data_IF_982118412157
#
_entry.id   IF_982118412157
#
_cell.length_a   1.000
_cell.length_b   1.000
_cell.length_c   1.000
_cell.angle_alpha   90.00
_cell.angle_beta   90.00
_cell.angle_gamma   90.00
#
_symmetry.space_group_name_H-M   'P 1'
#
loop_
_entity.id
_entity.type
_entity.pdbx_description
1 polymer ?
#
# COMPACT_ATOMS: atom_id res chain seq x y z
N UNK A 1 -32.50 -13.91 -25.30
CA UNK A 1 -32.17 -12.41 -25.90
C UNK A 1 -31.57 -11.69 -24.76
N UNK A 2 -30.03 -11.27 -24.38
CA UNK A 2 -29.79 -10.38 -23.65
C UNK A 2 -29.11 -8.87 -24.25
N UNK A 3 -30.11 -7.78 -24.46
CA UNK A 3 -29.29 -6.73 -24.94
C UNK A 3 -28.19 -6.19 -24.58
N UNK A 4 -26.85 -5.82 -25.41
CA UNK A 4 -25.66 -5.80 -24.73
C UNK A 4 -25.98 -4.49 -25.14
N UNK A 5 -26.23 -3.61 -23.80
CA UNK A 5 -25.99 -2.23 -24.03
C UNK A 5 -24.28 -2.03 -24.12
N UNK A 6 -23.60 -1.58 -25.45
CA UNK A 6 -22.60 -1.46 -25.92
C UNK A 6 -22.56 -0.01 -25.48
N UNK A 7 -22.11 0.34 -24.49
CA UNK A 7 -21.45 1.87 -24.00
C UNK A 7 -21.43 2.51 -24.87
N UNK A 8 -22.00 2.94 -25.15
CA UNK A 8 -21.66 4.15 -26.61
C UNK A 8 -20.58 5.06 -26.69
N UNK A 9 -19.53 4.41 -26.57
CA UNK A 9 -18.39 5.29 -26.53
C UNK A 9 -18.12 6.56 -27.57
N UNK A 10 -18.82 6.59 -28.69
CA UNK A 10 -18.60 7.64 -29.77
C UNK A 10 -19.50 8.76 -28.99
N UNK A 11 -20.11 9.29 -27.73
CA UNK A 11 -20.49 10.22 -27.28
C UNK A 11 -20.18 10.12 -25.94
N UNK A 12 -19.42 10.86 -25.45
CA UNK A 12 -18.86 11.51 -24.39
C UNK A 12 -19.79 12.23 -23.47
N UNK A 13 -20.82 11.92 -22.17
CA UNK A 13 -22.04 12.20 -21.66
C UNK A 13 -21.12 14.25 -20.81
N UNK A 14 -21.99 14.71 -21.21
CA UNK A 14 -21.70 16.40 -20.36
C UNK A 14 -21.07 16.61 -19.11
N UNK A 15 -21.33 14.99 -18.13
CA UNK A 15 -21.20 15.19 -16.86
C UNK A 15 -21.54 13.60 -16.20
N UNK A 16 -20.84 13.25 -15.40
CA UNK A 16 -20.89 12.58 -14.35
C UNK A 16 -21.61 11.68 -12.68
N UNK A 17 -22.07 10.68 -12.91
CA UNK A 17 -21.99 10.64 -10.96
C UNK A 17 -20.91 10.63 -10.23
N UNK A 18 -20.78 10.67 -9.09
CA UNK A 18 -19.66 10.25 -7.99
C UNK A 18 -19.55 9.08 -7.92
N UNK A 19 -18.53 8.33 -7.03
CA UNK A 19 -18.64 7.25 -6.63
C UNK A 19 -17.68 7.27 -5.21
N UNK A 20 -18.54 7.97 -4.31
CA UNK A 20 -18.06 8.00 -2.56
C UNK A 20 -17.08 6.67 -1.72
N UNK A 21 -17.73 5.96 -2.78
CA UNK A 21 -17.48 4.16 -2.05
C UNK A 21 -15.69 4.21 -2.66
N UNK A 22 -15.13 5.29 -3.64
CA UNK A 22 -13.54 4.68 -3.73
C UNK A 22 -13.17 6.44 -3.69
N UNK A 23 -13.75 7.36 -3.92
CA UNK A 23 -13.44 8.84 -4.05
C UNK A 23 -13.39 9.65 -2.67
N UNK A 24 -14.48 8.61 -1.63
CA UNK A 24 -14.69 9.56 -0.79
C UNK A 24 -14.00 9.77 0.29
N UNK A 25 -14.14 10.76 0.76
CA UNK A 25 -13.60 11.60 1.84
C UNK A 25 -12.69 10.71 3.12
N UNK A 26 -13.72 9.81 3.49
CA UNK A 26 -12.97 9.26 4.71
C UNK A 26 -12.09 7.90 4.37
N UNK A 27 -12.11 7.71 2.84
CA UNK A 27 -11.39 6.66 2.27
C UNK A 27 -10.09 7.08 1.72
N UNK A 28 -10.14 8.19 1.61
CA UNK A 28 -8.76 9.74 0.83
C UNK A 28 -7.84 9.21 2.16
N UNK A 29 -8.90 9.76 3.74
CA UNK A 29 -7.94 10.40 5.06
C UNK A 29 -7.63 8.94 5.56
N UNK A 30 -8.40 7.85 5.32
CA UNK A 30 -7.78 6.66 6.28
C UNK A 30 -6.40 6.28 5.52
N UNK A 31 -6.45 6.27 4.05
CA UNK A 31 -5.12 5.98 3.39
C UNK A 31 -3.96 6.73 3.58
N UNK A 32 -4.43 8.22 3.52
CA UNK A 32 -3.24 9.10 3.56
C UNK A 32 -2.65 8.60 5.39
N UNK A 33 -3.73 8.71 6.50
CA UNK A 33 -3.47 8.95 7.61
C UNK A 33 -2.28 7.67 7.91
N UNK A 34 -2.79 6.61 7.09
CA UNK A 34 -2.59 5.02 7.40
C UNK A 34 -0.78 5.67 7.03
N UNK A 35 -0.71 5.89 5.42
CA UNK A 35 0.69 6.13 5.08
C UNK A 35 1.55 6.73 5.46
N UNK A 36 1.27 8.35 6.19
CA UNK A 36 2.04 9.08 6.83
C UNK A 36 2.61 8.64 8.26
N UNK A 37 1.31 7.82 8.74
CA UNK A 37 2.15 7.14 10.20
C UNK A 37 2.75 6.36 10.00
N UNK A 38 2.50 5.05 9.00
CA UNK A 38 3.51 3.93 8.77
C UNK A 38 5.09 4.33 8.20
N UNK A 39 4.67 5.52 7.64
CA UNK A 39 6.28 6.35 6.87
C UNK A 39 6.67 6.78 8.09
N UNK A 40 6.00 7.64 9.02
CA UNK A 40 6.63 7.99 10.15
C UNK A 40 7.56 7.00 11.13
N UNK A 41 6.38 6.02 11.88
CA UNK A 41 7.11 4.87 12.69
C UNK A 41 8.22 4.08 12.14
N UNK A 42 8.20 3.64 10.63
CA UNK A 42 9.45 3.17 10.09
C UNK A 42 10.72 4.02 10.05
N UNK A 43 10.50 5.63 9.87
CA UNK A 43 11.84 6.05 10.36
C UNK A 43 12.15 6.42 11.91
N UNK A 44 10.66 6.05 12.64
CA UNK A 44 11.46 6.39 13.61
C UNK A 44 12.48 5.06 14.11
N UNK A 45 11.66 3.87 13.76
CA UNK A 45 12.38 2.54 14.26
C UNK A 45 13.42 2.45 13.04
N UNK A 46 13.74 3.24 12.53
CA UNK A 46 15.19 2.95 11.30
C UNK A 46 16.08 3.67 12.43
N UNK A 47 15.63 5.14 12.43
CA UNK A 47 16.74 6.12 13.14
C UNK A 47 16.65 5.91 14.27
N UNK A 48 16.34 4.62 15.20
CA UNK A 48 16.16 4.69 16.80
C UNK A 48 17.44 3.47 16.53
N UNK A 49 17.35 2.64 15.49
CA UNK A 49 18.44 1.67 15.11
C UNK A 49 19.71 2.16 15.44
N UNK A 50 20.07 2.95 14.06
CA UNK A 50 20.75 3.67 13.80
C UNK A 50 21.64 4.41 14.95
N UNK A 51 21.36 4.67 16.09
CA UNK A 51 21.18 5.38 17.67
C UNK A 51 21.66 4.41 17.91
N UNK A 52 21.69 3.10 18.18
CA UNK A 52 21.81 2.00 18.99
C UNK A 52 20.95 2.31 20.20
N UNK A 53 19.29 2.42 20.29
CA UNK A 53 18.73 2.38 20.96
C UNK A 53 17.78 0.85 21.29
N UNK A 54 17.38 0.53 22.25
CA UNK A 54 17.08 -0.84 22.43
C UNK A 54 15.40 -0.76 21.37
N UNK A 55 15.24 -1.97 21.52
CA UNK A 55 13.73 -2.47 20.69
C UNK A 55 12.90 -2.17 21.22
N UNK A 56 11.66 -0.92 20.10
CA UNK A 56 10.85 -0.54 20.19
C UNK A 56 9.53 -1.60 19.65
N UNK A 57 9.30 -2.70 20.35
CA UNK A 57 8.30 -3.74 20.24
C UNK A 57 6.85 -3.15 20.10
N UNK A 58 6.50 -2.08 20.53
CA UNK A 58 4.96 -1.75 20.10
C UNK A 58 5.40 -0.47 19.13
N UNK A 59 6.21 -0.10 18.65
CA UNK A 59 6.17 0.88 17.27
C UNK A 59 6.28 -0.13 16.27
N UNK A 60 6.93 -1.14 16.17
CA UNK A 60 7.13 -2.27 15.63
C UNK A 60 5.69 -3.12 15.58
N UNK A 61 5.10 -3.29 16.54
CA UNK A 61 3.91 -3.66 16.23
C UNK A 61 2.82 -2.77 15.64
N UNK A 62 2.82 -1.74 15.83
CA UNK A 62 1.60 -0.63 14.77
C UNK A 62 1.98 -0.55 13.66
N UNK A 63 3.09 -0.21 13.49
CA UNK A 63 3.63 -0.35 11.92
C UNK A 63 3.78 -1.82 10.84
N UNK A 64 3.74 -2.94 11.74
CA UNK A 64 2.71 -4.15 11.03
C UNK A 64 1.46 -4.06 10.78
N UNK A 65 0.93 -4.22 11.82
CA UNK A 65 -0.55 -3.74 11.76
C UNK A 65 -1.16 -2.43 10.59
N UNK A 66 -0.60 -1.15 10.56
CA UNK A 66 -1.25 -0.73 9.10
C UNK A 66 -0.77 -0.81 8.01
N UNK A 67 0.66 -1.59 7.96
CA UNK A 67 0.96 -1.91 6.66
C UNK A 67 0.03 -3.34 6.27
N UNK A 68 -0.25 -3.95 7.28
CA UNK A 68 -1.11 -5.23 6.96
C UNK A 68 -2.62 -4.53 6.53
N UNK A 69 -3.51 -3.53 7.21
CA UNK A 69 -4.45 -2.98 7.21
C UNK A 69 -4.43 -2.37 5.61
N UNK A 70 -3.67 -1.79 5.30
CA UNK A 70 -3.09 -0.70 4.10
C UNK A 70 -2.95 -2.02 2.90
N UNK A 71 -2.60 -2.92 2.78
CA UNK A 71 -2.07 -3.94 1.69
C UNK A 71 -3.58 -4.69 1.29
N UNK A 72 -4.21 -4.94 2.18
CA UNK A 72 -5.58 -5.43 2.12
C UNK A 72 -6.44 -4.69 1.64
N UNK A 73 -6.66 -3.49 2.17
CA UNK A 73 -7.55 -2.36 2.27
C UNK A 73 -7.01 -1.82 -0.13
N UNK A 74 -6.00 -1.60 -0.20
CA UNK A 74 -5.39 -1.13 -1.49
C UNK A 74 -5.64 -2.59 -2.23
N UNK A 75 -5.71 -3.56 -1.95
CA UNK A 75 -5.99 -4.78 -3.02
C UNK A 75 -7.60 -4.38 -3.40
N UNK A 76 -8.17 -4.42 -2.29
CA UNK A 76 -9.77 -4.11 -2.11
C UNK A 76 -10.66 -3.18 -3.09
N UNK A 77 -9.98 -1.67 -2.87
CA UNK A 77 -9.90 -0.92 -3.82
C UNK A 77 -10.48 -0.89 -5.10
N UNK A 78 -8.60 -1.62 -5.71
CA UNK A 78 -8.56 -2.14 -6.94
C UNK A 78 -9.26 -3.06 -7.33
N UNK A 79 -9.37 -4.06 -6.76
CA UNK A 79 -10.10 -5.28 -7.47
C UNK A 79 -11.65 -4.38 -7.34
N UNK A 80 -12.64 -4.06 -7.05
CA UNK A 80 -13.63 -2.72 -6.73
C UNK A 80 -13.54 -2.60 -8.13
N UNK A 81 -12.39 -1.31 -8.19
CA UNK A 81 -12.72 -0.24 -9.66
C UNK A 81 -12.06 -1.43 -10.67
N UNK A 82 -11.38 -2.57 -11.00
CA UNK A 82 -11.37 -3.44 -12.31
C UNK A 82 -12.79 -3.87 -11.80
N UNK A 83 -13.50 -4.36 -11.05
CA UNK A 83 -15.10 -4.94 -11.31
C UNK A 83 -15.69 -3.94 -11.75
N UNK A 84 -15.62 -2.60 -11.44
CA UNK A 84 -16.83 -1.38 -12.37
C UNK A 84 -16.03 -0.96 -13.66
N UNK A 85 -14.80 -1.31 -14.09
CA UNK A 85 -14.20 -0.87 -15.52
C UNK A 85 -15.28 -0.05 -16.20
N UNK A 86 -16.39 -1.24 -16.48
CA UNK A 86 -17.11 -0.68 -17.63
C UNK A 86 -18.00 0.50 -17.13
N UNK A 87 -17.83 1.08 -15.78
CA UNK A 87 -18.73 2.50 -15.28
C UNK A 87 -17.94 3.34 -14.29
N UNK A 88 -16.67 3.13 -14.37
CA UNK A 88 -16.16 3.89 -13.45
C UNK A 88 -15.27 4.67 -14.76
N UNK A 89 -15.13 5.93 -14.22
CA UNK A 89 -14.70 7.29 -15.18
C UNK A 89 -12.86 7.18 -14.59
N UNK A 90 -12.21 7.29 -15.72
CA UNK A 90 -10.58 7.97 -15.54
C UNK A 90 -10.26 8.34 -14.40
N UNK A 91 -11.14 9.63 -13.90
CA UNK A 91 -10.96 10.32 -12.72
C UNK A 91 -10.74 9.39 -11.24
N UNK A 92 -11.85 8.74 -11.26
CA UNK A 92 -11.97 7.59 -10.12
C UNK A 92 -10.54 6.45 -10.57
N UNK A 93 -10.83 5.97 -11.27
CA UNK A 93 -9.54 5.23 -11.65
C UNK A 93 -8.04 5.80 -11.18
N UNK A 94 -7.79 6.78 -11.27
CA UNK A 94 -6.49 7.78 -11.22
C UNK A 94 -6.51 7.78 -10.09
N UNK A 95 -7.52 8.04 -8.72
CA UNK A 95 -7.32 7.99 -7.45
C UNK A 95 -6.87 7.28 -6.71
N UNK A 96 -7.70 5.77 -7.37
CA UNK A 96 -7.27 4.50 -7.16
C UNK A 96 -5.88 4.01 -7.12
N UNK A 97 -5.35 4.27 -8.44
CA UNK A 97 -4.19 4.15 -8.65
C UNK A 97 -2.94 5.06 -7.70
N UNK A 98 -3.27 6.29 -7.70
CA UNK A 98 -2.73 6.77 -6.47
C UNK A 98 -2.75 6.43 -5.26
N UNK A 99 -3.84 5.68 -4.97
CA UNK A 99 -3.54 5.08 -3.78
C UNK A 99 -3.24 3.58 -3.34
N UNK A 100 -2.73 3.00 -4.50
CA UNK A 100 -2.47 1.72 -4.60
C UNK A 100 -0.89 2.59 -4.56
N UNK A 101 -0.17 3.08 -5.22
CA UNK A 101 0.94 3.61 -4.83
C UNK A 101 1.44 4.02 -3.52
N UNK A 102 0.19 4.84 -2.83
CA UNK A 102 0.50 5.32 -1.11
C UNK A 102 0.75 3.66 -0.70
N UNK A 103 -0.44 2.68 -1.04
CA UNK A 103 -0.17 1.26 -0.11
C UNK A 103 1.37 0.77 -0.49
N UNK A 104 1.65 1.02 -1.49
CA UNK A 104 3.15 0.43 -2.29
C UNK A 104 4.75 1.01 -1.62
N UNK A 105 4.14 2.16 -1.16
CA UNK A 105 5.38 3.05 -0.37
C UNK A 105 5.43 2.41 1.67
N UNK A 106 4.21 2.67 1.61
CA UNK A 106 3.89 2.04 3.41
C UNK A 106 4.16 0.73 3.16
N UNK A 107 3.87 0.11 2.72
CA UNK A 107 4.61 -1.81 2.76
C UNK A 107 5.44 -1.73 2.57
N UNK A 108 6.33 -1.26 1.53
CA UNK A 108 8.01 -1.15 1.24
C UNK A 108 8.94 -0.54 2.24
N UNK A 109 8.37 0.58 3.24
CA UNK A 109 8.86 1.02 3.72
C UNK A 109 8.46 0.52 5.40
N UNK A 110 7.89 -0.50 5.57
CA UNK A 110 7.44 -1.40 6.61
C UNK A 110 8.40 -2.19 6.43
N UNK A 111 8.35 -3.08 5.16
CA UNK A 111 9.42 -3.87 4.98
C UNK A 111 10.68 -3.60 5.47
N UNK A 112 11.44 -2.48 5.22
CA UNK A 112 12.99 -2.07 5.46
C UNK A 112 13.01 -1.90 6.71
N UNK A 113 11.88 -1.14 7.61
CA UNK A 113 11.78 -0.65 9.28
C UNK A 113 11.57 -2.66 10.15
N UNK A 114 10.71 -3.47 9.22
CA UNK A 114 10.40 -4.69 10.26
C UNK A 114 11.24 -5.96 9.86
N UNK A 115 12.31 -5.74 8.74
CA UNK A 115 13.14 -6.87 8.07
C UNK A 115 13.80 -7.53 8.92
N UNK A 116 14.06 -7.54 10.16
CA UNK A 116 14.32 -8.91 11.06
C UNK A 116 12.76 -9.63 11.52
N UNK A 117 12.09 -8.82 11.84
CA UNK A 117 10.36 -9.48 11.92
C UNK A 117 10.06 -10.62 11.24
N UNK A 118 10.11 -10.09 9.40
CA UNK A 118 9.82 -11.00 8.67
C UNK A 118 10.79 -11.97 8.63
N UNK A 119 11.89 -12.09 8.78
CA UNK A 119 12.78 -13.00 8.40
C UNK A 119 12.57 -14.33 9.48
N UNK A 120 12.14 -13.95 11.30
CA UNK A 120 12.05 -14.47 11.84
C UNK A 120 11.08 -15.72 11.54
N UNK A 121 10.12 -14.80 11.11
CA UNK A 121 8.27 -15.99 10.44
C UNK A 121 8.29 -16.08 8.97
N UNK A 122 8.62 -17.30 8.70
CA UNK A 122 8.61 -17.24 6.99
C UNK A 122 7.20 -17.93 6.48
N UNK A 123 6.51 -17.92 7.20
CA UNK A 123 4.91 -18.14 6.93
C UNK A 123 4.54 -16.47 7.12
N UNK A 124 4.52 -15.80 7.51
CA UNK A 124 4.01 -14.68 7.59
C UNK A 124 5.01 -13.70 6.28
N UNK A 125 6.10 -13.74 6.23
CA UNK A 125 6.92 -12.79 5.22
C UNK A 125 6.12 -13.46 3.71
N UNK A 126 5.95 -15.18 3.15
CA UNK A 126 5.33 -15.34 2.28
C UNK A 126 4.13 -14.70 1.79
N UNK A 127 2.96 -14.72 2.88
CA UNK A 127 1.89 -14.39 2.83
C UNK A 127 1.59 -12.78 2.81
N UNK A 128 2.62 -12.13 3.45
CA UNK A 128 2.84 -10.53 3.19
C UNK A 128 3.36 -10.56 1.64
N UNK A 129 4.66 -10.92 0.98
CA UNK A 129 5.40 -11.51 0.09
C UNK A 129 4.44 -11.40 -1.19
N UNK A 130 3.40 -12.10 -1.04
CA UNK A 130 2.65 -12.91 -1.95
C UNK A 130 1.16 -11.81 -2.03
N UNK A 131 1.02 -10.74 -0.87
CA UNK A 131 -0.24 -10.04 -0.50
C UNK A 131 0.71 -8.45 -1.17
N UNK A 132 1.77 -8.20 -1.39
CA UNK A 132 2.77 -7.56 -1.87
C UNK A 132 2.62 -7.60 -3.35
N UNK A 133 3.01 -8.34 -3.67
CA UNK A 133 3.26 -9.14 -5.48
C UNK A 133 1.39 -8.50 -5.77
N UNK A 134 0.64 -9.36 -5.29
CA UNK A 134 -0.63 -8.89 -5.71
C UNK A 134 -0.83 -7.56 -6.16
N UNK A 135 -0.60 -6.76 -5.03
CA UNK A 135 -0.75 -5.25 -5.12
C UNK A 135 0.10 -4.45 -6.30
N UNK A 136 1.36 -5.24 -6.64
CA UNK A 136 1.91 -4.48 -7.57
C UNK A 136 1.80 -5.06 -8.81
N UNK A 137 0.97 -6.04 -9.02
CA UNK A 137 0.42 -6.71 -10.32
C UNK A 137 -0.60 -5.52 -10.49
N UNK A 138 -1.86 -5.33 -9.63
CA UNK A 138 -3.16 -4.83 -9.75
C UNK A 138 -2.03 -3.23 -9.75
N UNK A 139 -1.52 -2.31 -9.35
CA UNK A 139 -0.90 -1.12 -9.83
C UNK A 139 -0.26 -1.27 -10.76
N UNK A 140 0.61 -2.12 -11.75
CA UNK A 140 0.77 -2.50 -12.89
C UNK A 140 -0.49 -2.18 -13.95
N UNK A 141 -0.91 -2.71 -13.74
CA UNK A 141 -2.58 -3.23 -14.87
C UNK A 141 -3.15 -1.48 -14.30
N UNK A 142 -3.45 -0.96 -13.36
CA UNK A 142 -4.00 0.36 -13.15
C UNK A 142 -3.24 1.32 -13.75
N UNK A 143 -1.97 1.01 -14.06
CA UNK A 143 -1.07 2.59 -14.96
C UNK A 143 -0.68 1.91 -15.84
N UNK A 144 -0.93 1.05 -16.58
CA UNK A 144 -1.07 0.59 -17.81
C UNK A 144 -2.47 1.02 -18.40
N UNK A 145 -3.60 0.87 -17.63
CA UNK A 145 -4.89 1.66 -18.46
C UNK A 145 -4.78 3.27 -18.04
N UNK A 146 -4.22 3.52 -17.19
CA UNK A 146 -3.94 5.44 -17.08
C UNK A 146 -2.80 6.00 -18.02
N UNK A 147 -1.97 4.56 -18.82
CA UNK A 147 -0.84 5.31 -19.39
C UNK A 147 -1.43 5.10 -20.86
N UNK A 148 -2.55 4.28 -21.17
CA UNK A 148 -3.34 3.94 -22.02
C UNK A 148 -4.14 5.48 -22.62
N UNK A 149 -4.94 5.74 -21.43
CA UNK A 149 -5.83 6.90 -21.55
C UNK A 149 -5.15 8.24 -21.81
N UNK A 150 -3.91 8.11 -21.40
CA UNK A 150 -3.16 9.61 -21.42
C UNK A 150 -2.59 9.51 -23.15
N UNK A 151 -2.25 7.81 -23.85
CA UNK A 151 -1.75 7.97 -24.95
C UNK A 151 -3.06 7.95 -26.15
N UNK A 152 -4.38 7.33 -25.66
CA UNK A 152 -5.36 8.06 -26.81
C UNK A 152 -6.00 8.94 -26.81
N UNK A 153 -5.93 9.81 -25.88
CA UNK A 153 -6.58 10.86 -25.53
C UNK A 153 -7.93 11.17 -25.13
N UNK A 154 -8.50 9.76 -24.20
CA UNK A 154 -10.27 9.10 -23.96
C UNK A 154 -10.59 10.54 -23.33
N UNK A 155 -11.99 10.95 -23.36
CA UNK A 155 -12.62 12.13 -22.66
C UNK A 155 -12.72 11.54 -21.28
N UNK A 156 -12.55 12.54 -20.37
CA UNK A 156 -12.89 12.13 -18.99
C UNK A 156 -14.25 11.95 -18.56
N UNK A 157 -14.85 12.27 -19.22
CA UNK A 157 -16.54 11.64 -18.64
C UNK A 157 -16.94 10.09 -18.85
N UNK A 158 -15.77 9.38 -19.81
CA UNK A 158 -16.13 8.03 -20.74
C UNK A 158 -15.45 7.13 -19.43
N UNK A 159 -16.24 6.03 -19.80
CA UNK A 159 -15.92 4.74 -18.68
C UNK A 159 -14.83 4.08 -19.52
N UNK A 160 -13.86 3.81 -18.14
CA UNK A 160 -12.71 3.02 -18.39
C UNK A 160 -12.27 2.33 -19.33
N UNK A 161 -13.47 1.59 -19.56
CA UNK A 161 -13.40 0.09 -20.72
C UNK A 161 -13.33 0.90 -22.34
N UNK A 162 -13.69 2.13 -22.29
CA UNK A 162 -13.73 2.79 -23.85
C UNK A 162 -12.37 3.11 -24.36
N UNK A 163 -11.13 3.02 -23.31
CA UNK A 163 -10.02 3.23 -23.61
C UNK A 163 -9.16 2.32 -24.78
N UNK A 164 -10.12 0.87 -25.20
CA UNK A 164 -9.31 -0.25 -26.09
C UNK A 164 -10.84 0.05 -27.53
N UNK A 165 -11.53 0.93 -27.33
CA UNK A 165 -12.34 0.95 -28.43
C UNK A 165 -11.89 2.26 -29.30
N UNK A 166 -13.20 2.40 -30.12
CA UNK A 166 -12.58 3.65 -31.05
C UNK A 166 -14.04 4.49 -29.91
N UNK A 167 -13.78 5.90 -29.45
CA UNK A 167 -13.77 6.71 -28.57
C UNK A 167 -13.48 7.98 -29.09
N UNK A 168 -14.76 8.80 -28.38
CA UNK A 168 -14.32 10.10 -28.60
C UNK A 168 -12.97 10.46 -27.72
N UNK A 169 -12.52 11.72 -29.01
CA UNK A 169 -11.04 12.18 -28.54
C UNK A 169 -11.29 13.49 -28.03
N UNK A 170 -10.48 14.13 -26.60
CA UNK A 170 -10.52 15.27 -26.16
C UNK A 170 -9.19 15.70 -26.18
N UNK A 171 -8.36 16.58 -26.76
CA UNK A 171 -7.12 17.43 -26.65
C UNK A 171 -7.17 18.45 -25.55
N UNK A 172 -8.09 19.11 -24.81
CA UNK A 172 -8.50 19.86 -23.63
C UNK A 172 -8.75 19.43 -22.77
N UNK A 173 -8.91 18.18 -22.15
CA UNK A 173 -9.22 16.70 -21.46
C UNK A 173 -8.08 17.02 -20.01
N UNK A 174 -6.79 17.58 -20.65
CA UNK A 174 -5.36 16.70 -19.92
C UNK A 174 -4.55 17.74 -19.91
N UNK A 175 -3.95 18.50 -19.45
CA UNK A 175 -2.78 19.53 -19.07
C UNK A 175 -1.63 18.81 -19.61
N UNK A 176 -0.60 19.11 -19.80
CA UNK A 176 1.02 19.17 -20.21
C UNK A 176 1.01 17.19 -20.29
N UNK A 177 -0.07 16.53 -21.52
CA UNK A 177 0.33 15.55 -21.40
C UNK A 177 1.41 14.92 -21.91
N UNK A 178 2.68 15.44 -21.83
CA UNK A 178 3.89 14.76 -22.02
C UNK A 178 4.49 14.68 -20.07
N UNK A 179 4.04 15.51 -19.31
CA UNK A 179 4.75 15.14 -18.09
C UNK A 179 3.47 14.07 -17.57
N UNK A 180 2.26 13.81 -18.01
CA UNK A 180 1.36 13.10 -17.59
C UNK A 180 1.81 11.48 -17.72
N UNK A 181 2.55 11.13 -19.07
CA UNK A 181 2.81 9.77 -19.38
C UNK A 181 4.08 9.51 -19.39
N UNK A 182 4.97 10.50 -18.94
CA UNK A 182 6.40 10.16 -18.69
C UNK A 182 6.62 10.01 -17.04
N UNK A 183 5.28 10.65 -16.24
CA UNK A 183 5.28 10.46 -14.97
C UNK A 183 4.88 8.93 -14.62
N UNK A 184 3.62 8.78 -15.41
CA UNK A 184 2.77 7.47 -15.69
C UNK A 184 3.95 5.98 -15.99
N UNK A 185 5.04 6.24 -16.75
CA UNK A 185 5.54 5.21 -16.77
C UNK A 185 6.44 4.67 -15.86
N UNK A 186 7.13 6.35 -15.90
CA UNK A 186 8.35 6.19 -14.61
C UNK A 186 7.23 5.73 -13.44
N UNK A 187 6.42 5.96 -13.00
CA UNK A 187 5.70 4.89 -11.66
C UNK A 187 5.70 4.02 -11.86
N UNK A 188 5.03 3.16 -13.32
CA UNK A 188 5.47 1.81 -13.10
C UNK A 188 6.24 0.95 -13.16
N UNK A 189 7.38 1.55 -13.68
CA UNK A 189 8.70 1.07 -13.87
C UNK A 189 9.52 1.05 -12.33
N UNK A 190 9.32 2.31 -11.45
CA UNK A 190 9.68 2.31 -9.88
C UNK A 190 8.47 1.60 -9.41
N UNK A 191 7.74 1.07 -9.40
CA UNK A 191 7.43 0.05 -8.58
C UNK A 191 7.16 -1.10 -8.77
N UNK A 192 8.01 -2.10 -10.12
CA UNK A 192 8.59 -3.14 -10.51
C UNK A 192 9.90 -3.05 -9.90
N UNK A 193 10.63 -1.67 -9.85
CA UNK A 193 11.81 -1.95 -9.47
C UNK A 193 12.28 -2.06 -7.61
N UNK A 194 11.07 -1.23 -6.83
CA UNK A 194 11.31 -1.41 -5.66
C UNK A 194 10.49 -2.32 -5.04
N UNK A 195 9.85 -3.71 -5.89
CA UNK A 195 9.57 -4.72 -5.30
C UNK A 195 10.41 -5.35 -5.50
N UNK A 196 11.25 -5.73 -6.66
CA UNK A 196 12.22 -6.66 -6.83
C UNK A 196 13.22 -6.19 -6.01
N UNK A 197 13.98 -5.38 -6.00
CA UNK A 197 14.77 -4.88 -4.49
C UNK A 197 14.33 -5.02 -3.32
N UNK A 198 12.75 -4.80 -2.80
CA UNK A 198 12.42 -5.35 -1.29
C UNK A 198 12.94 -6.89 -1.43
N UNK A 199 12.42 -7.22 -2.30
CA UNK A 199 12.26 -8.78 -2.72
C UNK A 199 13.60 -9.77 -2.16
N UNK A 200 14.64 -9.08 -2.95
CA UNK A 200 16.39 -9.24 -2.95
C UNK A 200 16.41 -8.63 -1.29
N UNK A 201 16.02 -8.00 -0.88
CA UNK A 201 17.01 -7.01 0.22
C UNK A 201 16.17 -8.35 1.55
N UNK A 202 15.41 -8.67 1.84
CA UNK A 202 14.88 -9.59 2.40
C UNK A 202 15.55 -10.87 2.15
N UNK A 203 15.81 -11.17 1.35
CA UNK A 203 16.74 -12.59 1.24
C UNK A 203 17.92 -12.28 1.40
N UNK A 204 18.69 -11.72 0.97
CA UNK A 204 19.99 -11.43 1.39
C UNK A 204 20.51 -11.67 3.11
N UNK A 205 21.08 -12.67 3.15
CA UNK A 205 21.48 -12.92 4.41
C UNK A 205 22.38 -11.99 5.07
N UNK A 206 23.73 -11.44 4.39
CA UNK A 206 24.16 -10.42 5.70
C UNK A 206 23.92 -8.95 4.84
N UNK A 207 23.24 -7.96 5.86
CA UNK A 207 23.18 -6.42 5.85
C UNK A 207 24.23 -5.81 6.11
N UNK A 208 25.31 -5.70 5.30
CA UNK A 208 26.26 -4.87 5.84
C UNK A 208 26.00 -3.35 5.33
N UNK A 209 25.05 -2.79 4.34
CA UNK A 209 25.20 -1.65 4.03
C UNK A 209 23.85 -1.54 4.25
N UNK A 210 23.15 -2.17 5.19
CA UNK A 210 21.64 -1.75 5.74
C UNK A 210 21.58 -0.55 5.72
N UNK A 211 22.08 0.43 6.89
CA UNK A 211 21.60 1.57 7.70
C UNK A 211 21.52 2.73 6.64
N UNK A 212 22.19 2.85 5.41
CA UNK A 212 22.20 4.14 5.17
C UNK A 212 21.25 3.09 3.67
N UNK A 213 21.35 2.34 3.47
CA UNK A 213 20.03 2.11 2.61
C UNK A 213 18.35 1.98 2.52
N UNK A 214 18.31 1.80 4.24
CA UNK A 214 16.80 2.03 4.99
C UNK A 214 16.64 3.51 4.72
N UNK A 215 17.58 4.19 5.00
CA UNK A 215 17.61 5.78 5.59
C UNK A 215 17.14 6.45 4.42
N UNK A 216 18.22 6.01 2.98
CA UNK A 216 18.07 6.88 1.72
C UNK A 216 16.31 6.25 1.69
N UNK A 217 15.88 5.06 1.27
CA UNK A 217 15.35 4.54 0.44
C UNK A 217 13.82 5.10 1.42
N UNK A 218 13.60 5.67 2.83
CA UNK A 218 12.53 5.78 3.73
C UNK A 218 12.22 7.40 2.81
N UNK A 219 13.31 8.14 2.53
CA UNK A 219 13.35 9.25 2.42
C UNK A 219 12.87 9.35 0.76
N UNK A 220 13.05 8.15 -0.37
CA UNK A 220 12.56 8.40 -1.44
C UNK A 220 11.11 8.40 -1.41
N UNK A 221 10.63 6.87 -0.34
CA UNK A 221 9.10 6.33 0.09
C UNK A 221 8.38 7.67 0.53
N UNK A 222 8.95 8.98 1.29
CA UNK A 222 8.47 9.73 2.08
C UNK A 222 8.19 10.64 0.84
N UNK A 223 9.18 10.67 0.13
CA UNK A 223 8.83 11.97 -1.16
C UNK A 223 7.30 11.95 -1.99
N UNK A 224 7.59 10.50 -2.72
CA UNK A 224 6.71 9.49 -3.11
C UNK A 224 4.91 9.74 -2.52
N UNK A 225 5.37 9.16 -1.10
CA UNK A 225 3.99 9.47 -0.60
C UNK A 225 3.69 11.25 -0.15
N UNK A 226 4.59 11.99 -0.21
CA UNK A 226 3.89 13.48 -0.20
C UNK A 226 3.00 13.49 -1.66
N UNK A 227 4.28 13.36 -2.33
CA UNK A 227 3.76 13.40 -4.49
C UNK A 227 2.04 13.17 -4.34
N UNK A 228 2.01 11.55 -4.25
CA UNK A 228 0.92 11.35 -4.61
C UNK A 228 -0.26 11.87 -3.51
N UNK A 229 0.22 11.73 -2.22
CA UNK A 229 -0.90 12.79 -1.08
C UNK A 229 -1.26 14.09 -1.74
N UNK A 230 -0.90 14.81 -1.92
CA UNK A 230 -0.25 16.13 -2.21
C UNK A 230 -1.70 16.07 -3.89
N UNK A 231 -0.77 15.22 -4.95
CA UNK A 231 -1.87 15.06 -6.03
C UNK A 231 -3.28 15.01 -5.76
N UNK A 232 -3.49 13.55 -5.06
CA UNK A 232 -4.75 12.94 -4.30
C UNK A 232 -5.73 14.40 -4.05
N UNK A 233 -5.27 14.71 -2.55
CA UNK A 233 -5.57 15.89 -2.13
C UNK A 233 -6.58 17.04 -3.71
N UNK A 234 -5.65 17.52 -4.46
CA UNK A 234 -5.73 18.44 -5.25
C UNK A 234 -6.71 18.15 -6.15
N UNK A 235 -6.61 17.00 -6.64
CA UNK A 235 -7.81 16.41 -7.62
C UNK A 235 -8.72 15.93 -7.03
N UNK A 236 -9.31 15.19 -5.76
CA UNK A 236 -10.27 15.07 -5.50
C UNK A 236 -11.16 16.10 -5.29
N UNK A 237 -12.36 15.44 -5.77
CA UNK A 237 -13.76 16.36 -5.27
C UNK A 237 -14.00 16.49 -3.90
N UNK A 238 -13.59 16.02 -2.45
CA UNK A 238 -13.87 15.80 -1.45
C UNK A 238 -12.95 17.32 -0.60
N UNK A 239 -11.53 17.14 -1.12
CA UNK A 239 -10.78 18.36 -0.55
C UNK A 239 -10.07 19.39 -1.78
N UNK A 240 -10.35 19.16 -3.01
CA UNK A 240 -9.98 20.20 -4.01
C UNK A 240 -11.16 20.31 -5.43
N UNK A 241 -10.44 20.43 -6.38
CA UNK A 241 -10.79 20.68 -7.91
C UNK A 241 -11.26 19.34 -8.73
N UNK A 242 -12.54 18.70 -9.00
CA UNK A 242 -12.11 17.96 -9.46
C UNK A 242 -11.80 18.32 -10.91
N UNK A 243 -11.16 17.21 -12.43
CA UNK A 243 -10.94 17.74 -13.41
C UNK A 243 -12.14 17.47 -14.33
N UNK A 244 -13.10 16.99 -13.33
CA UNK A 244 -13.86 16.43 -14.47
C UNK A 244 -15.20 17.00 -13.96
N UNK A 245 -16.14 17.34 -14.86
CA UNK A 245 -17.97 17.61 -14.62
C UNK A 245 -18.49 16.78 -13.71
N UNK A 246 -18.79 16.80 -12.26
CA UNK A 246 -19.51 15.54 -11.76
C UNK A 246 -20.96 16.23 -11.29
N UNK A 247 -22.16 15.43 -11.47
CA UNK A 247 -23.32 15.96 -11.24
C UNK A 247 -23.89 16.10 -9.81
N UNK A 248 -23.05 15.14 -8.87
CA UNK A 248 -23.67 15.47 -7.35
C UNK A 248 -22.30 15.54 -6.35
N UNK A 249 -22.19 15.74 -5.44
CA UNK A 249 -21.32 15.97 -4.07
C UNK A 249 -21.12 15.28 -3.40
N UNK A 250 -21.22 13.37 -3.95
CA UNK A 250 -21.73 12.56 -3.11
C UNK A 250 -19.96 12.26 -2.76
N UNK A 251 -18.84 12.49 -2.79
CA UNK A 251 -17.81 12.46 -2.75
C UNK A 251 -17.23 13.16 -1.16
N UNK A 252 -17.86 14.52 -1.08
CA UNK A 252 -17.87 15.03 0.65
C UNK A 252 -18.55 14.81 1.44
N UNK A 253 -19.77 13.80 0.96
CA UNK A 253 -20.97 13.28 2.18
C UNK A 253 -20.15 12.15 2.74
N UNK A 254 -20.27 11.82 4.30
CA UNK A 254 -19.65 10.80 4.89
C UNK A 254 -20.53 9.96 4.79
N UNK A 255 -20.33 8.47 4.51
CA UNK A 255 -21.03 7.46 4.43
C UNK A 255 -20.27 6.06 5.38
N UNK A 256 -21.40 5.79 5.99
CA UNK A 256 -21.39 4.36 6.68
C UNK A 256 -19.83 3.73 6.42
N UNK A 257 -19.34 3.76 5.41
CA UNK A 257 -18.14 2.71 4.70
C UNK A 257 -17.40 3.43 4.87
N UNK A 258 -17.02 4.78 4.59
CA UNK A 258 -16.04 5.80 4.64
C UNK A 258 -15.62 5.85 6.18
N UNK A 259 -16.96 5.97 7.13
CA UNK A 259 -16.56 5.43 8.65
C UNK A 259 -15.87 5.05 9.11
N UNK A 260 -16.60 3.67 8.79
CA UNK A 260 -16.22 1.97 9.10
C UNK A 260 -14.49 1.46 8.69
N UNK A 261 -14.00 1.95 7.83
CA UNK A 261 -12.27 2.17 7.08
C UNK A 261 -11.56 3.33 7.89
N UNK A 262 -12.40 4.66 8.53
CA UNK A 262 -11.65 5.21 9.57
C UNK A 262 -11.60 4.83 10.88
N UNK A 263 -12.55 3.99 11.27
CA UNK A 263 -12.43 3.16 12.80
C UNK A 263 -11.30 2.06 12.84
N UNK A 264 -11.01 1.49 11.44
CA UNK A 264 -10.40 0.35 11.65
C UNK A 264 -8.78 0.97 11.64
N UNK A 265 -8.47 2.12 11.64
CA UNK A 265 -7.03 2.82 11.37
C UNK A 265 -6.97 2.35 13.26
N UNK A 266 -7.87 2.10 14.08
CA UNK A 266 -8.07 2.32 15.50
C UNK A 266 -7.49 0.86 15.87
N UNK A 267 -7.49 -0.30 15.31
CA UNK A 267 -7.15 -1.75 15.41
C UNK A 267 -5.55 -1.61 16.01
N UNK A 268 -4.58 -0.96 15.05
CA UNK A 268 -3.17 -1.22 15.16
C UNK A 268 -3.03 -0.95 16.51
N UNK A 269 -3.82 0.32 17.28
CA UNK A 269 -3.30 0.96 18.49
C UNK A 269 -3.74 -0.08 19.62
N UNK A 270 -5.05 -0.52 19.68
CA UNK A 270 -5.79 -1.63 20.36
C UNK A 270 -4.71 -2.67 20.42
N UNK A 271 -4.27 -3.15 19.56
CA UNK A 271 -2.57 -3.95 20.06
C UNK A 271 -1.71 -3.76 20.22
N UNK A 272 -1.70 -2.58 20.38
CA UNK A 272 -0.45 -1.78 20.93
C UNK A 272 -0.52 -1.87 22.75
N UNK A 273 -2.13 -1.43 22.50
CA UNK A 273 -2.18 -0.94 24.00
C UNK A 273 -2.24 -2.49 24.82
N UNK A 274 -2.91 -3.43 24.26
CA UNK A 274 -2.75 -4.84 24.79
C UNK A 274 -1.21 -5.33 25.30
N UNK A 275 -0.09 -4.81 23.96
CA UNK A 275 0.86 -5.23 24.39
C UNK A 275 1.73 -4.18 25.64
N UNK A 276 1.10 -2.55 25.63
CA UNK A 276 1.58 -1.71 26.67
C UNK A 276 1.22 -2.35 28.15
N UNK A 277 -0.10 -2.94 28.42
CA UNK A 277 -0.41 -3.63 29.42
C UNK A 277 -0.13 -4.48 29.91
N UNK A 278 0.69 -5.56 28.92
CA UNK A 278 1.84 -7.04 29.26
C UNK A 278 1.04 -8.11 29.43
N UNK A 279 -0.51 -7.68 28.24
CA UNK A 279 -1.40 -9.08 27.60
C UNK A 279 -0.73 -9.81 26.57
N UNK A 280 0.29 -9.39 25.83
CA UNK A 280 0.63 -9.73 24.85
C UNK A 280 2.40 -9.64 25.17
N UNK A 281 3.36 -10.57 25.15
CA UNK A 281 4.58 -10.33 24.93
C UNK A 281 4.77 -10.67 23.64
N UNK A 282 5.85 -9.37 23.44
CA UNK A 282 6.54 -10.08 21.98
C UNK A 282 8.06 -9.82 22.21
N UNK A 283 8.39 -10.61 21.35
CA UNK A 283 10.25 -11.14 21.58
C UNK A 283 10.39 -9.99 21.16
N UNK A 284 11.96 -9.27 21.79
CA UNK A 284 12.80 -8.58 21.61
C UNK A 284 13.38 -8.82 19.90
N UNK A 285 13.32 -7.59 18.91
CA UNK A 285 13.94 -7.94 17.68
C UNK A 285 15.26 -6.98 18.13
N UNK A 286 16.79 -7.58 17.98
CA UNK A 286 17.90 -7.24 18.16
C UNK A 286 18.89 -6.52 16.77
N UNK A 287 18.90 -5.58 16.69
CA UNK A 287 19.46 -5.25 14.92
C UNK A 287 20.48 -5.78 14.66
N UNK A 288 20.85 -6.69 15.45
CA UNK A 288 22.60 -6.74 15.07
C UNK A 288 22.86 -8.25 15.30
N UNK A 289 21.89 -8.45 15.92
CA UNK A 289 21.83 -10.56 16.23
C UNK A 289 20.96 -11.00 15.22
N UNK A 290 21.88 -12.39 14.25
CA UNK A 290 20.75 -13.47 13.21
C UNK A 290 19.61 -13.73 13.60
N UNK A 291 18.72 -13.24 12.82
CA UNK A 291 17.15 -13.14 13.48
C UNK A 291 16.69 -14.67 13.01
N UNK A 292 17.65 -15.16 12.30
CA UNK A 292 17.39 -16.88 12.12
C UNK A 292 17.48 -17.43 13.31
N UNK A 293 18.50 -17.02 14.11
CA UNK A 293 18.73 -18.21 15.77
C UNK A 293 17.61 -17.86 16.70
N UNK A 294 17.03 -16.87 16.56
CA UNK A 294 16.16 -16.22 17.77
C UNK A 294 14.75 -17.05 17.72
N UNK A 295 13.98 -17.81 18.98
CA UNK A 295 12.91 -18.37 18.74
C UNK A 295 12.13 -17.70 19.11
N UNK A 296 10.85 -18.13 18.34
CA UNK A 296 9.72 -17.21 18.28
C UNK A 296 8.67 -17.06 19.48
N UNK A 297 8.94 -17.95 20.90
CA UNK A 297 8.59 -17.94 21.73
C UNK A 297 9.56 -17.65 23.14
N UNK A 298 9.57 -16.51 23.69
CA UNK A 298 10.18 -16.17 25.32
C UNK A 298 10.16 -17.57 25.55
N UNK A 299 10.88 -18.13 26.57
CA UNK A 299 11.12 -18.82 27.44
C UNK A 299 10.44 -19.46 28.29
N UNK A 300 9.76 -18.60 28.47
CA UNK A 300 8.82 -18.51 30.34
C UNK A 300 7.38 -18.92 29.71
N UNK A 301 6.65 -19.07 28.17
CA UNK A 301 5.52 -19.55 27.92
C UNK A 301 5.41 -21.26 28.53
N UNK A 302 6.34 -22.00 28.70
CA UNK A 302 6.08 -23.52 29.38
C UNK A 302 6.18 -23.12 30.45
N UNK A 303 4.99 -23.48 31.11
CA UNK A 303 4.95 -24.22 32.39
C UNK A 303 5.81 -25.01 32.60
N UNK A 304 6.95 -25.28 33.58
CA UNK A 304 7.17 -26.01 34.36
C UNK A 304 7.48 -27.57 33.60
N UNK A 305 8.61 -27.60 32.81
CA UNK A 305 9.09 -28.98 32.81
C UNK A 305 10.72 -28.76 33.33
N UNK A 306 11.20 -29.02 34.77
CA UNK A 306 12.76 -29.21 34.73
C UNK A 306 13.52 -30.17 33.37
N UNK A 307 13.85 -29.87 32.56
CA UNK A 307 14.43 -30.88 32.05
C UNK A 307 16.30 -29.95 31.43
N UNK A 308 16.98 -30.58 32.26
CA UNK A 308 18.72 -30.71 31.71
C UNK A 308 18.79 -30.95 30.60
N UNK A 309 19.57 -29.85 29.88
CA UNK A 309 20.11 -30.34 28.43
C UNK A 309 18.55 -30.18 27.47
N UNK A 310 18.51 -28.77 26.92
CA UNK A 310 18.09 -28.40 25.69
C UNK A 310 18.83 -27.95 24.28
N UNK A 311 19.72 -28.57 23.84
CA UNK A 311 20.34 -28.08 22.92
C UNK A 311 19.22 -27.51 21.64
N UNK A 312 19.60 -26.33 21.52
CA UNK A 312 19.01 -25.13 20.86
C UNK A 312 18.36 -26.08 19.41
N UNK A 313 16.76 -26.49 19.13
CA UNK A 313 16.16 -27.00 17.82
C UNK A 313 15.83 -26.26 17.18
N UNK A 314 17.19 -25.80 16.53
CA UNK A 314 16.56 -25.09 14.81
C UNK A 314 14.96 -25.68 14.72
N UNK A 315 14.50 -24.91 14.26
CA UNK A 315 12.96 -24.90 12.80
C UNK A 315 14.26 -25.30 11.54
N UNK A 316 14.30 -25.82 10.77
CA UNK A 316 15.12 -25.70 9.57
C UNK A 316 13.86 -25.84 8.77
N UNK A 317 13.88 -24.93 7.67
CA UNK A 317 12.94 -24.89 6.56
C UNK A 317 12.70 -26.17 5.93
N UNK A 318 11.41 -26.70 5.63
CA UNK A 318 11.25 -27.93 5.30
C UNK A 318 11.34 -27.99 3.87
N UNK A 319 11.23 -27.04 3.23
CA UNK A 319 11.53 -27.05 1.23
C UNK A 319 12.67 -26.88 0.85
N UNK A 320 13.84 -26.29 1.99
CA UNK A 320 15.22 -26.41 1.38
C UNK A 320 15.98 -27.19 2.07
N UNK A 321 16.10 -28.74 1.68
CA UNK A 321 17.14 -29.67 2.49
C UNK A 321 18.23 -29.74 1.27
N UNK A 322 19.31 -29.19 1.60
CA UNK A 322 20.60 -29.47 0.78
C UNK A 322 21.36 -28.27 1.20
#
# INVERSE_FOLDING_TARGET
MSNNTINNCAVAPESTSTDAGIAGTGILLSFIISAFLALFLSAFIVFSEIRAQTSRNITRRILSGLSDSQIFQGIGIQAVGLAKVRTIIPYHFFIIWMLALLSTATNFAALLALVQDFKRDWVLRWLRQFAMFVNVVLTIVYGVFVLRTNLADLAPTLPMACVWQDHEKSEEAQGNKTLSIVGTAAAIAISAIVFVLGTWYLHMRKQTWGKSVRAFSLLVLLGVAIGAAVRVILVSQAFGTPSVKLDDAGETEWSFGQLLVMLLLILPFVSALEIFRGQMQVPHANAFADSDQMPLTSQYGREQKLDHDAEYTYQPNPLFRS
#
